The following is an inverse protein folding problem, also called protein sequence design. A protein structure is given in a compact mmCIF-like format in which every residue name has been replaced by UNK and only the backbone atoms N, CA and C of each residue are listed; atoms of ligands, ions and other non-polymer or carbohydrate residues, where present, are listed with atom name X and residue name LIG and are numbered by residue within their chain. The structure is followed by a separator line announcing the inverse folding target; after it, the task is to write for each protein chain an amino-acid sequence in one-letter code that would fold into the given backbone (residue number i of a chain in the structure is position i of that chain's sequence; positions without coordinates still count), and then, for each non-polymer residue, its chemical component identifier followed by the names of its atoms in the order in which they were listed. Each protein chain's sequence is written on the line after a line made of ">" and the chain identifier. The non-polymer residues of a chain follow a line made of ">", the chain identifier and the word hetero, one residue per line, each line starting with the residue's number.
data_IF_916337556196
#
_entry.id   IF_916337556196
#
_cell.length_a   1.000
_cell.length_b   1.000
_cell.length_c   1.000
_cell.angle_alpha   90.00
_cell.angle_beta   90.00
_cell.angle_gamma   90.00
#
_symmetry.space_group_name_H-M   'P 1'
#
loop_
_entity.id
_entity.type
_entity.pdbx_description
1 polymer ?
#
# COMPACT_ATOMS: atom_id res chain seq x y z
N UNK A 1 5.32 5.40 -0.11
CA UNK A 1 3.51 5.28 0.52
C UNK A 1 3.76 4.20 1.70
N UNK A 2 5.10 4.70 2.35
CA UNK A 2 5.39 3.69 3.29
C UNK A 2 5.28 3.46 4.90
N UNK A 3 4.88 4.82 5.08
CA UNK A 3 4.55 5.35 6.74
C UNK A 3 3.90 4.02 7.72
N UNK A 4 2.08 3.69 6.68
CA UNK A 4 1.87 2.59 8.18
C UNK A 4 2.04 1.00 7.42
N UNK A 5 2.69 1.07 6.15
CA UNK A 5 3.06 -0.73 5.98
C UNK A 5 4.67 -0.68 6.86
N UNK A 6 5.70 0.64 7.25
CA UNK A 6 6.52 0.89 8.06
C UNK A 6 6.10 0.59 9.44
N UNK A 7 5.15 1.06 10.21
CA UNK A 7 4.81 1.07 11.53
C UNK A 7 4.06 -0.43 11.54
N UNK A 8 3.46 -0.93 11.06
CA UNK A 8 2.93 -2.50 10.76
C UNK A 8 4.20 -3.53 10.46
N UNK A 9 4.70 -3.25 9.45
CA UNK A 9 5.73 -4.41 8.89
C UNK A 9 7.25 -4.65 9.82
N UNK A 10 7.68 -3.12 10.39
CA UNK A 10 8.88 -3.06 10.61
C UNK A 10 9.56 -3.43 11.57
N UNK A 11 8.35 -4.30 12.89
CA UNK A 11 8.72 -4.81 14.23
C UNK A 11 10.22 -4.71 14.16
N UNK A 12 10.54 -4.67 15.48
CA UNK A 12 11.49 -5.00 16.44
C UNK A 12 12.27 -6.29 15.59
N UNK A 13 11.86 -7.34 15.70
CA UNK A 13 12.68 -8.31 14.88
C UNK A 13 13.09 -7.95 13.43
N UNK A 14 12.15 -8.08 12.88
CA UNK A 14 12.10 -7.61 11.50
C UNK A 14 13.38 -6.34 11.54
N UNK A 15 13.84 -5.48 12.04
CA UNK A 15 14.46 -4.38 12.02
C UNK A 15 16.03 -4.90 12.22
N UNK A 16 15.77 -5.77 12.83
CA UNK A 16 17.23 -6.47 14.01
C UNK A 16 17.50 -7.49 12.52
N UNK A 17 16.52 -8.45 11.89
CA UNK A 17 17.21 -9.05 10.51
C UNK A 17 17.34 -7.72 9.48
N UNK A 18 16.73 -6.97 9.39
CA UNK A 18 17.51 -5.90 8.03
C UNK A 18 18.62 -5.46 8.62
N UNK A 19 19.29 -5.29 9.78
CA UNK A 19 20.76 -4.98 10.33
C UNK A 19 21.32 -6.25 10.15
N UNK A 20 20.95 -7.75 10.10
CA UNK A 20 22.00 -8.71 10.20
C UNK A 20 22.38 -8.70 8.64
N UNK A 21 20.98 -8.27 7.35
CA UNK A 21 21.15 -8.25 6.35
C UNK A 21 21.85 -7.36 5.64
N UNK A 22 21.97 -6.23 5.99
CA UNK A 22 22.42 -5.22 5.48
C UNK A 22 21.61 -4.17 4.32
N UNK A 23 19.99 -4.35 4.71
CA UNK A 23 18.95 -3.81 4.32
C UNK A 23 18.45 -2.71 5.20
N UNK A 24 18.61 -2.23 6.27
CA UNK A 24 18.17 -1.28 7.29
C UNK A 24 18.61 -0.37 6.63
N UNK A 25 19.53 0.29 6.45
CA UNK A 25 19.76 1.99 5.69
C UNK A 25 18.83 2.08 4.52
N UNK A 26 18.52 1.14 3.70
CA UNK A 26 17.48 0.97 2.79
C UNK A 26 15.90 1.29 2.84
N UNK A 27 15.81 0.81 3.92
CA UNK A 27 14.67 1.12 4.39
C UNK A 27 14.33 1.73 5.70
N UNK A 28 15.32 2.95 5.91
CA UNK A 28 14.97 3.71 7.04
C UNK A 28 14.31 4.73 6.38
N UNK A 29 14.34 5.06 5.35
CA UNK A 29 13.67 6.15 4.37
C UNK A 29 12.13 5.63 4.09
N UNK A 30 11.70 4.33 4.35
CA UNK A 30 10.42 4.44 4.55
C UNK A 30 9.92 4.78 5.89
N UNK A 31 10.57 5.02 6.78
CA UNK A 31 9.97 5.29 8.43
C UNK A 31 10.23 6.59 8.44
N UNK A 32 11.30 7.49 7.73
CA UNK A 32 11.89 9.03 7.72
C UNK A 32 10.72 10.06 6.81
N UNK A 33 9.81 10.51 7.38
CA UNK A 33 9.00 11.45 5.74
C UNK A 33 7.66 11.56 6.84
N UNK A 34 7.28 12.77 5.99
CA UNK A 34 6.27 13.21 6.12
C UNK A 34 5.18 12.63 5.91
N UNK A 35 4.14 12.27 6.88
CA UNK A 35 2.61 11.41 6.19
C UNK A 35 1.94 12.28 5.29
N UNK A 36 1.86 11.24 4.14
CA UNK A 36 1.07 11.27 3.03
C UNK A 36 0.36 9.86 2.48
N UNK A 37 0.06 9.43 3.67
CA UNK A 37 -0.78 8.55 4.59
C UNK A 37 -1.92 8.78 3.74
N UNK A 38 -2.71 8.05 2.70
CA UNK A 38 -3.96 8.77 2.36
C UNK A 38 -4.36 10.30 1.37
N UNK A 39 -3.06 9.88 0.69
CA UNK A 39 -2.77 11.04 -0.38
C UNK A 39 -2.38 10.24 -1.81
N UNK A 40 -2.89 10.32 -2.65
CA UNK A 40 -2.47 9.53 -3.98
C UNK A 40 -1.28 10.80 -4.87
N UNK A 41 -0.40 10.69 -5.20
CA UNK A 41 0.72 11.31 -5.84
C UNK A 41 0.19 11.47 -7.29
N UNK A 42 0.47 12.18 -8.16
CA UNK A 42 0.75 11.94 -10.06
C UNK A 42 1.06 10.82 -10.29
N UNK A 43 1.96 10.34 -9.29
CA UNK A 43 2.56 8.58 -9.95
C UNK A 43 1.08 7.59 -9.65
N UNK A 44 0.86 7.60 -8.48
CA UNK A 44 -0.20 6.88 -8.22
C UNK A 44 -1.40 7.24 -8.84
N UNK A 45 -1.85 8.31 -9.01
CA UNK A 45 -2.96 8.46 -9.49
C UNK A 45 -2.75 7.93 -11.28
N UNK A 46 -1.70 8.54 -12.28
CA UNK A 46 -1.15 7.87 -13.04
C UNK A 46 -1.50 6.61 -13.10
N UNK A 47 -1.15 5.72 -12.23
CA UNK A 47 -0.98 3.94 -12.50
C UNK A 47 -2.29 3.91 -12.06
N UNK A 48 -3.21 4.01 -11.47
CA UNK A 48 -4.58 3.96 -11.04
C UNK A 48 -5.49 4.10 -12.25
N UNK A 49 -5.74 5.60 -12.79
CA UNK A 49 -6.31 5.65 -14.17
C UNK A 49 -6.34 5.02 -15.23
N UNK A 50 -4.78 4.41 -15.96
CA UNK A 50 -4.85 3.25 -16.60
C UNK A 50 -5.25 1.48 -16.12
N UNK A 51 -5.81 1.59 -15.22
CA UNK A 51 -6.00 0.43 -14.76
C UNK A 51 -7.65 -0.26 -15.72
N UNK A 52 -7.29 -1.30 -16.27
CA UNK A 52 -8.58 -2.48 -16.55
C UNK A 52 -9.48 -3.15 -15.48
N UNK A 53 -8.70 -3.12 -14.26
CA UNK A 53 -9.27 -4.30 -13.33
C UNK A 53 -8.24 -3.42 -11.65
N UNK A 54 -9.14 -4.09 -10.97
CA UNK A 54 -9.38 -3.95 -9.45
C UNK A 54 -9.70 -4.91 -8.54
N UNK A 55 -9.20 -5.12 -7.08
CA UNK A 55 -9.82 -5.74 -6.28
C UNK A 55 -10.43 -5.07 -5.47
N UNK A 56 -11.68 -5.39 -4.55
CA UNK A 56 -11.87 -4.99 -3.36
C UNK A 56 -12.00 -5.53 -2.46
N UNK A 57 -11.17 -5.51 -0.97
CA UNK A 57 -11.43 -6.13 0.08
C UNK A 57 -12.33 -5.54 0.98
N UNK A 58 -13.26 -6.34 1.52
CA UNK A 58 -13.99 -5.57 2.64
C UNK A 58 -14.53 -6.89 3.30
N UNK A 59 -15.33 -6.63 4.53
CA UNK A 59 -15.70 -7.56 5.77
C UNK A 59 -17.05 -7.29 5.70
N UNK A 60 -18.05 -8.57 5.79
CA UNK A 60 -19.52 -8.54 5.99
C UNK A 60 -19.71 -7.99 7.38
N UNK A 61 -20.73 -7.91 7.58
CA UNK A 61 -21.52 -7.24 8.74
C UNK A 61 -21.23 -8.72 10.04
N UNK A 62 -21.29 -9.82 9.56
CA UNK A 62 -20.90 -10.77 10.61
C UNK A 62 -19.33 -11.43 10.32
N UNK A 63 -18.43 -9.71 10.20
CA UNK A 63 -17.10 -10.11 10.66
C UNK A 63 -16.00 -11.14 9.10
N UNK A 64 -16.77 -11.24 7.63
CA UNK A 64 -16.15 -12.42 7.54
C UNK A 64 -15.39 -12.18 6.28
N UNK A 65 -14.04 -12.19 6.03
CA UNK A 65 -13.15 -11.49 5.07
C UNK A 65 -14.21 -11.67 3.31
N UNK A 66 -14.22 -10.17 2.52
CA UNK A 66 -14.41 -11.06 1.28
C UNK A 66 -13.53 -10.09 0.28
N UNK A 67 -13.41 -10.62 -0.78
CA UNK A 67 -12.57 -9.73 -1.88
C UNK A 67 -13.60 -10.10 -3.11
N UNK A 68 -13.79 -9.17 -4.17
CA UNK A 68 -14.10 -9.29 -5.32
C UNK A 68 -13.38 -8.49 -6.11
N UNK A 69 -13.50 -9.10 -7.63
CA UNK A 69 -12.71 -8.59 -8.85
C UNK A 69 -13.60 -7.59 -9.05
N UNK A 70 -12.80 -6.85 -10.00
CA UNK A 70 -13.89 -5.30 -10.62
C UNK A 70 -13.01 -5.47 -12.07
N UNK A 71 -13.93 -5.49 -13.08
CA UNK A 71 -13.07 -5.44 -14.52
C UNK A 71 -13.90 -4.20 -15.42
N UNK A 72 -13.21 -3.68 -15.98
CA UNK A 72 -13.87 -2.55 -17.02
C UNK A 72 -12.52 -2.38 -18.53
N UNK A 73 -13.68 -1.45 -19.06
CA UNK A 73 -12.31 -0.86 -20.02
C UNK A 73 -11.17 -0.07 -19.40
N UNK A 74 -9.91 0.34 -19.66
CA UNK A 74 -9.21 1.06 -19.42
C UNK A 74 -9.68 2.40 -19.10
N UNK A 75 -9.16 2.37 -17.49
CA UNK A 75 -9.25 4.28 -16.92
C UNK A 75 -11.18 4.04 -16.38
N UNK A 76 -11.53 2.83 -16.38
CA UNK A 76 -13.03 3.19 -15.62
C UNK A 76 -13.04 3.09 -14.60
N UNK A 77 -11.62 3.20 -13.38
CA UNK A 77 -11.53 3.43 -12.40
C UNK A 77 -11.14 5.00 -12.16
N UNK A 78 -11.93 5.59 -11.62
CA UNK A 78 -11.79 7.36 -11.41
C UNK A 78 -11.07 7.74 -9.89
N UNK A 79 -10.48 8.97 -9.96
CA UNK A 79 -10.01 9.52 -9.55
C UNK A 79 -10.95 10.68 -8.75
N UNK A 80 -11.01 10.85 -7.78
CA UNK A 80 -11.96 12.16 -7.30
C UNK A 80 -11.55 12.93 -6.82
#
# INVERSE_FOLDING_TARGET
>A
MGHKFAEIGFTPAVKALQVLHGSREGYASFEEGDDYNGQLSTREAQFISERDSFYVASVSETGWPYVQHRGGPAGFVKIL
#
